data_IF_580149070301
#
_entry.id   IF_580149070301
#
_cell.length_a   1.000
_cell.length_b   1.000
_cell.length_c   1.000
_cell.angle_alpha   90.00
_cell.angle_beta   90.00
_cell.angle_gamma   90.00
#
_symmetry.space_group_name_H-M   'P 1'
#
loop_
_entity.id
_entity.type
_entity.pdbx_description
1 polymer ?
#
# COMPACT_ATOMS: atom_id res chain seq x y z
N UNK A 1 -4.52 2.64 -7.02
CA UNK A 1 -4.40 3.50 -6.45
C UNK A 1 -3.73 5.07 -7.31
N UNK A 2 -5.08 5.76 -7.57
CA UNK A 2 -4.63 6.92 -8.19
C UNK A 2 -4.38 8.06 -7.83
N UNK A 3 -4.34 8.03 -6.02
CA UNK A 3 -3.54 9.27 -5.24
C UNK A 3 -2.00 8.59 -5.21
N UNK A 4 -1.43 9.67 -6.11
CA UNK A 4 0.17 9.45 -5.71
C UNK A 4 0.81 9.81 -4.36
N UNK A 5 -0.27 10.51 -3.63
CA UNK A 5 0.64 11.08 -2.62
C UNK A 5 0.33 10.67 -1.12
N UNK A 6 -0.79 9.71 -0.60
CA UNK A 6 -1.26 9.36 0.20
C UNK A 6 -2.00 7.97 0.06
N UNK A 7 -1.72 7.12 1.39
CA UNK A 7 -2.34 5.49 0.97
C UNK A 7 -3.86 5.45 1.77
N UNK A 8 -4.07 6.54 2.64
CA UNK A 8 -5.61 6.27 3.06
C UNK A 8 -6.17 7.71 3.33
N UNK A 9 -6.37 8.50 2.00
CA UNK A 9 -7.28 9.25 1.74
C UNK A 9 -8.59 8.95 1.75
N UNK A 10 -9.17 10.04 2.84
CA UNK A 10 -10.32 9.89 2.91
C UNK A 10 -11.64 10.55 1.65
N UNK A 11 -10.78 11.45 0.50
CA UNK A 11 -10.63 11.91 -0.66
C UNK A 11 -10.65 10.53 -1.82
N UNK A 12 -9.96 9.66 -1.90
CA UNK A 12 -9.75 8.55 -2.03
C UNK A 12 -11.19 7.60 -2.72
N UNK A 13 -11.09 7.28 -3.87
CA UNK A 13 -12.20 5.78 -4.16
C UNK A 13 -12.06 5.19 -3.19
N UNK A 14 -13.03 3.92 -3.21
CA UNK A 14 -13.16 2.87 -2.08
C UNK A 14 -12.09 2.11 -2.39
N UNK A 15 -11.64 1.76 -3.75
CA UNK A 15 -10.37 0.59 -4.57
C UNK A 15 -9.74 0.82 -4.06
N UNK A 16 -8.90 2.26 -4.46
CA UNK A 16 -7.89 2.73 -3.96
C UNK A 16 -7.73 2.74 -2.19
N UNK A 17 -8.57 3.08 -1.10
CA UNK A 17 -8.41 2.67 -0.17
C UNK A 17 -8.18 1.32 0.41
N UNK A 18 -9.19 0.21 -0.29
CA UNK A 18 -8.91 -0.64 -0.07
C UNK A 18 -7.76 -1.37 -0.49
N UNK A 19 -7.29 -1.14 -1.73
CA UNK A 19 -5.90 -1.47 -2.59
C UNK A 19 -4.61 -1.10 -1.22
N UNK A 20 -5.15 -0.19 -0.71
CA UNK A 20 -3.55 0.09 0.34
C UNK A 20 -4.17 -0.41 1.67
N UNK A 21 -5.45 -0.92 1.70
CA UNK A 21 -5.59 -1.73 3.24
C UNK A 21 -4.30 -3.02 2.56
N UNK A 22 -4.64 -3.97 1.89
CA UNK A 22 -3.57 -5.19 1.06
C UNK A 22 -2.69 -5.26 1.35
N UNK A 23 -2.03 -3.63 0.73
CA UNK A 23 -0.42 -2.77 0.35
C UNK A 23 0.15 -2.78 1.90
N UNK A 24 -0.92 -2.47 2.68
CA UNK A 24 0.04 -1.78 3.70
C UNK A 24 -1.06 -2.48 5.33
N UNK A 25 -1.20 -3.88 5.40
CA UNK A 25 -1.82 -4.44 6.46
C UNK A 25 -1.55 -3.88 8.09
N UNK A 26 -0.23 -3.48 8.42
CA UNK A 26 -0.04 -3.08 9.75
C UNK A 26 -0.59 -1.36 9.55
N UNK A 27 -0.55 -0.59 8.88
CA UNK A 27 -1.06 0.71 8.81
C UNK A 27 -2.63 0.95 8.86
N UNK A 28 -3.15 -0.07 8.07
CA UNK A 28 -4.86 0.12 7.92
C UNK A 28 -5.34 -0.56 9.49
N UNK A 29 -4.51 -1.48 10.55
CA UNK A 29 -4.69 -1.53 11.48
C UNK A 29 -4.56 -0.55 12.54
N UNK A 30 -3.65 0.44 12.59
CA UNK A 30 -3.42 1.72 13.20
C UNK A 30 -4.49 2.57 13.01
N UNK A 31 -5.03 2.80 11.77
CA UNK A 31 -6.55 3.66 11.32
C UNK A 31 -7.45 2.88 12.05
N UNK A 32 -7.55 1.65 11.80
CA UNK A 32 -8.44 0.98 12.75
C UNK A 32 -8.89 1.42 14.10
N UNK A 33 -7.31 1.43 14.68
CA UNK A 33 -7.44 2.06 16.05
C UNK A 33 -7.60 3.18 16.45
N UNK A 34 -7.48 4.27 15.45
CA UNK A 34 -7.92 5.70 15.22
C UNK A 34 -8.92 5.95 15.41
N UNK A 35 -9.75 5.18 14.56
CA UNK A 35 -11.47 5.11 14.74
C UNK A 35 -12.22 5.08 15.55
N UNK A 36 -11.97 3.41 16.30
CA UNK A 36 -12.36 3.76 17.75
C UNK A 36 -11.95 4.04 18.28
N UNK A 37 -10.89 5.41 18.30
CA UNK A 37 -10.78 6.04 19.45
C UNK A 37 -11.62 7.35 19.11
N UNK A 38 -11.60 7.98 17.54
CA UNK A 38 -11.85 8.84 17.31
C UNK A 38 -13.88 9.24 17.19
N UNK A 39 -14.41 7.80 16.97
CA UNK A 39 -15.57 7.47 17.07
C UNK A 39 -16.61 7.57 16.01
N UNK A 40 -15.85 8.04 15.08
CA UNK A 40 -16.44 8.18 13.86
C UNK A 40 -15.53 6.93 12.44
N UNK A 41 -16.63 7.01 11.24
CA UNK A 41 -16.24 6.19 10.48
C UNK A 41 -14.52 7.05 9.67
N UNK A 42 -13.61 6.39 9.00
CA UNK A 42 -13.34 6.72 8.03
C UNK A 42 -13.54 7.54 6.74
N UNK A 43 -14.66 7.29 6.45
CA UNK A 43 -15.40 8.10 5.56
C UNK A 43 -17.07 7.72 5.63
N UNK A 44 -17.88 8.92 5.11
CA UNK A 44 -19.13 8.39 5.30
C UNK A 44 -19.47 7.19 5.13
N UNK A 45 -19.97 6.52 5.95
CA UNK A 45 -20.36 5.48 5.84
C UNK A 45 -19.92 3.97 5.68
N UNK A 46 -18.43 4.36 5.44
CA UNK A 46 -17.37 3.42 5.18
C UNK A 46 -16.39 3.39 6.27
N UNK A 47 -16.59 2.48 7.16
CA UNK A 47 -15.41 2.49 8.48
C UNK A 47 -14.12 1.45 8.12
N UNK A 48 -13.10 1.95 8.38
CA UNK A 48 -11.62 0.78 8.65
C UNK A 48 -11.80 -0.24 8.61
N UNK A 49 -12.58 -0.78 9.63
CA UNK A 49 -12.87 -2.10 10.16
C UNK A 49 -13.85 -3.01 8.68
N UNK A 50 -13.83 -2.41 8.13
CA UNK A 50 -14.89 -3.06 6.31
C UNK A 50 -14.66 -2.53 5.89
N UNK A 51 -12.62 -1.74 5.17
CA UNK A 51 -12.13 -1.44 4.56
C UNK A 51 -11.31 -3.05 4.49
N UNK A 52 -10.93 -2.99 5.69
CA UNK A 52 -9.23 -4.16 6.20
C UNK A 52 -10.29 -5.53 5.86
N UNK A 53 -11.95 -5.81 6.21
CA UNK A 53 -12.48 -6.64 6.09
C UNK A 53 -12.84 -7.39 4.05
N UNK A 54 -13.03 -5.90 3.60
CA UNK A 54 -12.72 -6.24 2.21
C UNK A 54 -11.73 -6.43 1.57
N UNK A 55 -10.43 -5.72 1.97
CA UNK A 55 -8.98 -5.91 1.69
C UNK A 55 -9.07 -7.81 1.31
N UNK A 56 -8.97 -8.25 2.89
CA UNK A 56 -8.91 -9.82 3.53
C UNK A 56 -9.82 -10.63 2.18
N UNK A 57 -11.19 -10.17 2.11
CA UNK A 57 -11.46 -10.67 0.74
C UNK A 57 -10.97 -11.42 -0.30
N UNK A 58 -10.99 -9.80 -0.72
CA UNK A 58 -9.83 -10.13 -1.83
C UNK A 58 -8.74 -11.01 -1.83
N UNK A 59 -8.05 -10.97 -1.05
CA UNK A 59 -6.77 -11.56 -0.42
C UNK A 59 -6.89 -12.84 -0.25
N UNK A 60 -8.22 -13.50 0.22
CA UNK A 60 -8.92 -14.78 0.00
C UNK A 60 -9.42 -15.35 -1.08
N UNK A 61 -9.63 -14.83 -2.11
CA UNK A 61 -10.27 -14.70 -3.23
C UNK A 61 -9.30 -14.75 -4.53
N UNK A 62 -8.14 -13.93 -4.84
CA UNK A 62 -7.38 -13.66 -5.71
C UNK A 62 -6.08 -14.13 -5.52
N UNK A 63 -5.81 -14.52 -3.78
CA UNK A 63 -4.49 -14.35 -3.25
C UNK A 63 -4.06 -13.07 -2.81
N UNK A 64 -3.31 -13.83 -1.84
CA UNK A 64 -2.31 -12.24 -1.11
C UNK A 64 -1.80 -11.81 -2.66
N UNK A 65 -2.27 -10.06 -1.97
CA UNK A 65 -1.43 -9.16 -3.05
C UNK A 65 0.04 -9.09 -2.88
N UNK A 66 0.94 -9.69 -3.46
CA UNK A 66 2.53 -9.42 -3.63
C UNK A 66 2.59 -8.28 -4.65
N UNK A 67 3.63 -7.13 -3.84
CA UNK A 67 4.12 -6.18 -4.87
C UNK A 67 5.38 -7.02 -5.63
N UNK A 68 5.76 -6.89 -6.54
CA UNK A 68 6.70 -7.59 -7.40
C UNK A 68 8.27 -6.66 -6.88
N UNK A 69 9.32 -8.24 -6.87
CA UNK A 69 10.45 -7.30 -6.81
C UNK A 69 10.74 -6.07 -6.80
N UNK A 70 11.42 -5.01 -6.26
CA UNK A 70 12.19 -3.86 -6.91
C UNK A 70 12.81 -3.71 -7.97
N UNK A 71 12.66 -3.17 -8.79
CA UNK A 71 13.29 -2.99 -10.00
C UNK A 71 13.29 -4.07 -11.08
N UNK A 72 11.79 -4.51 -10.98
CA UNK A 72 11.34 -5.24 -11.95
C UNK A 72 10.46 -4.58 -13.45
N UNK A 73 10.57 -3.31 -13.18
CA UNK A 73 10.05 -2.63 -14.15
C UNK A 73 11.19 -1.62 -14.76
N UNK A 74 12.04 -1.37 -14.20
CA UNK A 74 13.31 -0.76 -14.58
C UNK A 74 14.54 -1.50 -15.48
N UNK A 75 14.31 -2.63 -14.92
CA UNK A 75 15.04 -3.95 -15.41
C UNK A 75 14.80 -4.25 -16.80
N UNK A 76 13.23 -3.52 -17.31
CA UNK A 76 12.67 -4.18 -18.64
C UNK A 76 13.61 -2.65 -19.54
N UNK A 77 13.84 -1.76 -19.04
CA UNK A 77 14.25 -0.70 -19.70
C UNK A 77 15.65 -0.45 -19.91
N UNK A 78 16.70 -0.27 -18.44
CA UNK A 78 17.78 -0.19 -18.47
C UNK A 78 18.56 -1.32 -18.24
N UNK A 79 18.18 -2.70 -18.34
CA UNK A 79 18.20 -4.06 -18.14
C UNK A 79 18.93 -4.47 -16.55
N UNK A 80 18.93 -5.83 -16.35
CA UNK A 80 18.85 -6.22 -14.98
C UNK A 80 20.38 -5.96 -14.28
N UNK A 81 21.17 -5.93 -15.27
CA UNK A 81 23.21 -5.03 -14.49
C UNK A 81 23.04 -3.80 -13.50
N UNK A 82 22.50 -2.77 -15.11
CA UNK A 82 22.25 -1.62 -14.45
C UNK A 82 20.90 -1.22 -13.31
N UNK A 83 20.21 -2.28 -13.34
CA UNK A 83 19.05 -2.19 -12.55
C UNK A 83 19.55 -2.60 -11.13
N UNK A 84 20.37 -3.57 -10.98
CA UNK A 84 21.58 -4.45 -10.07
C UNK A 84 22.25 -3.01 -9.33
N UNK A 85 23.17 -2.52 -10.13
CA UNK A 85 24.09 -1.53 -9.56
C UNK A 85 23.57 -0.19 -8.76
N UNK A 86 22.36 0.22 -9.58
CA UNK A 86 21.37 1.11 -9.14
C UNK A 86 21.06 1.11 -8.00
N UNK A 87 20.15 0.23 -7.84
CA UNK A 87 20.01 -0.65 -6.30
C UNK A 87 20.72 -0.58 -5.00
N UNK A 88 21.76 -1.16 -5.79
CA UNK A 88 22.84 -1.21 -4.76
C UNK A 88 23.41 -0.19 -4.47
N UNK A 89 22.67 1.27 -5.00
CA UNK A 89 23.48 2.69 -4.61
C UNK A 89 22.65 3.07 -4.00
N UNK A 90 21.15 3.03 -3.84
CA UNK A 90 20.06 3.67 -2.91
C UNK A 90 20.24 2.78 -2.14
N UNK A 91 20.10 2.08 -1.89
CA UNK A 91 20.51 0.67 -0.59
C UNK A 91 21.37 1.76 0.20
N UNK A 92 22.51 1.65 -0.09
CA UNK A 92 24.23 2.22 0.30
C UNK A 92 24.08 3.53 1.16
N UNK A 93 22.77 4.26 0.08
CA UNK A 93 23.06 5.86 0.20
C UNK A 93 22.05 6.59 1.53
N UNK A 94 21.48 4.75 2.70
CA UNK A 94 20.40 5.47 3.06
C UNK A 94 19.25 6.13 2.95
N UNK A 95 18.82 6.01 1.62
CA UNK A 95 17.24 6.55 1.57
C UNK A 95 16.25 5.20 1.40
N UNK A 96 16.36 5.07 3.01
CA UNK A 96 15.07 4.65 2.70
C UNK A 96 14.11 4.64 1.92
N UNK A 97 13.79 4.21 0.76
CA UNK A 97 12.60 4.72 0.41
C UNK A 97 11.84 3.58 0.43
N UNK A 98 11.86 2.69 1.60
CA UNK A 98 11.10 1.37 1.74
C UNK A 98 10.00 1.82 2.62
N UNK A 99 9.07 3.31 2.97
CA UNK A 99 8.34 3.87 3.60
C UNK A 99 6.95 4.35 3.08
#
# INVERSE_FOLDING_TARGET
MSRLSCSFCVLGCEADVVLAAQLRPKKAAQYVAVEAKVRADFKHCLSMREIVARAKALDDEYRELQRPPRGTVLSGYVGKEATRKYLAHVERGGLDLAA
#
